data_IF_487295634657
#
_entry.id   IF_487295634657
#
_cell.length_a   1.000
_cell.length_b   1.000
_cell.length_c   1.000
_cell.angle_alpha   90.00
_cell.angle_beta   90.00
_cell.angle_gamma   90.00
#
_symmetry.space_group_name_H-M   'P 1'
#
loop_
_entity.id
_entity.type
_entity.pdbx_description
1 polymer ?
#
# COMPACT_ATOMS: atom_id res chain seq x y z
N UNK A 1 23.21 7.94 -6.28
CA UNK A 1 23.36 6.67 -7.11
C UNK A 1 23.53 5.43 -6.29
N UNK A 2 21.95 5.43 -5.25
CA UNK A 2 22.15 4.32 -4.24
C UNK A 2 22.52 3.06 -4.69
N UNK A 3 23.45 2.50 -3.99
CA UNK A 3 24.01 0.98 -4.56
C UNK A 3 23.21 -0.35 -4.43
N UNK A 4 22.08 0.26 -3.75
CA UNK A 4 20.93 -0.92 -3.23
C UNK A 4 20.00 -1.26 -4.06
N UNK A 5 20.47 -2.60 -4.71
CA UNK A 5 19.37 -3.35 -5.68
C UNK A 5 18.49 -3.85 -5.27
N UNK A 6 18.45 -4.48 -4.18
CA UNK A 6 17.34 -5.62 -3.15
C UNK A 6 17.43 -4.83 -1.54
N UNK A 7 16.39 -5.34 -0.84
CA UNK A 7 16.37 -5.35 0.47
C UNK A 7 17.42 -6.57 1.19
N UNK A 8 17.86 -7.55 0.18
CA UNK A 8 18.39 -8.06 0.70
C UNK A 8 19.90 -8.03 0.85
N UNK A 9 19.73 -7.29 0.11
CA UNK A 9 21.81 -6.88 0.32
C UNK A 9 22.05 -6.05 1.02
N UNK A 10 21.07 -5.10 2.01
CA UNK A 10 21.20 -4.32 3.10
C UNK A 10 21.57 -5.51 3.89
N UNK A 11 20.85 -6.53 4.48
CA UNK A 11 22.13 -7.82 5.37
C UNK A 11 22.76 -8.07 5.10
N UNK A 12 23.16 -8.68 3.60
CA UNK A 12 24.03 -9.38 3.15
C UNK A 12 25.41 -8.59 2.82
N UNK A 13 25.60 -7.29 2.90
CA UNK A 13 26.34 -6.40 2.84
C UNK A 13 26.81 -5.74 3.96
N UNK A 14 25.85 -5.54 5.12
CA UNK A 14 25.45 -4.71 5.98
C UNK A 14 25.68 -3.48 5.77
N UNK A 15 24.58 -3.05 4.48
CA UNK A 15 24.63 -1.84 4.34
C UNK A 15 24.02 -0.33 5.28
N UNK A 16 24.91 0.49 5.61
CA UNK A 16 24.26 1.31 6.37
C UNK A 16 23.21 2.47 5.52
N UNK A 17 21.55 1.93 5.83
CA UNK A 17 20.88 2.33 5.00
C UNK A 17 20.37 3.39 6.15
N UNK A 18 19.63 4.72 5.19
CA UNK A 18 18.88 5.65 6.30
C UNK A 18 17.50 5.50 5.90
N UNK A 19 16.84 4.42 5.88
CA UNK A 19 15.26 4.23 5.74
C UNK A 19 14.53 5.26 6.33
N UNK A 20 13.46 5.48 5.50
CA UNK A 20 11.97 6.12 5.96
C UNK A 20 10.83 5.13 5.89
N UNK A 21 10.43 5.04 6.65
CA UNK A 21 8.62 4.19 6.99
C UNK A 21 7.79 5.66 7.09
N UNK A 22 6.46 4.84 7.33
CA UNK A 22 5.52 5.56 8.06
C UNK A 22 5.10 5.71 9.64
N UNK A 23 4.35 6.69 10.15
CA UNK A 23 4.20 6.74 11.68
C UNK A 23 4.70 5.65 12.45
N UNK A 24 4.80 5.48 13.66
CA UNK A 24 4.65 4.42 14.48
C UNK A 24 3.11 4.06 14.87
N UNK A 25 2.94 2.68 14.74
CA UNK A 25 1.57 1.97 14.75
C UNK A 25 1.11 2.33 13.42
N UNK A 26 1.14 2.87 12.43
CA UNK A 26 0.83 3.08 11.22
C UNK A 26 0.55 1.95 10.48
N UNK A 27 0.11 1.37 9.32
CA UNK A 27 0.15 0.48 8.46
C UNK A 27 1.15 0.32 7.37
N UNK A 28 1.19 1.92 6.92
CA UNK A 28 2.97 1.66 6.31
C UNK A 28 4.16 1.27 7.16
N UNK A 29 4.52 1.68 8.28
CA UNK A 29 5.28 0.69 9.31
C UNK A 29 4.78 -0.43 9.62
N UNK A 30 3.82 -0.73 9.96
CA UNK A 30 3.89 -2.20 10.17
C UNK A 30 4.25 -3.27 8.53
N UNK A 31 3.73 -2.95 7.50
CA UNK A 31 4.05 -3.25 6.00
C UNK A 31 5.78 -3.31 6.04
N UNK A 32 6.31 -1.71 6.18
CA UNK A 32 7.74 -2.10 6.17
C UNK A 32 8.93 -3.31 7.27
N UNK A 33 7.78 -3.34 8.81
CA UNK A 33 8.61 -4.47 9.37
C UNK A 33 8.62 -5.74 8.63
N UNK A 34 7.01 -5.79 7.88
CA UNK A 34 7.01 -7.22 7.50
C UNK A 34 8.36 -7.29 6.27
N UNK A 35 8.37 -6.68 5.74
CA UNK A 35 9.25 -6.44 4.38
C UNK A 35 10.58 -6.85 4.59
N UNK A 36 11.35 -5.93 6.42
CA UNK A 36 12.32 -6.31 6.48
C UNK A 36 12.45 -7.79 7.35
N UNK A 37 11.31 -8.16 7.66
CA UNK A 37 11.24 -9.75 8.83
C UNK A 37 11.58 -10.61 7.24
N UNK A 38 10.89 -10.17 6.07
CA UNK A 38 11.11 -11.11 5.09
C UNK A 38 12.21 -11.62 4.57
N UNK A 39 13.00 -10.23 4.50
CA UNK A 39 14.43 -10.30 4.52
C UNK A 39 15.65 -10.67 5.93
N UNK A 40 14.85 -11.32 6.70
CA UNK A 40 15.72 -11.54 8.02
C UNK A 40 16.49 -10.21 8.18
N UNK A 41 15.95 -8.95 8.28
CA UNK A 41 16.05 -8.00 8.76
C UNK A 41 15.56 -7.13 9.72
N UNK A 42 16.31 -6.38 10.63
CA UNK A 42 15.13 -5.59 11.34
C UNK A 42 15.55 -4.18 11.67
N UNK A 43 14.98 -3.35 12.48
CA UNK A 43 14.92 -1.92 12.48
C UNK A 43 16.54 -1.76 13.03
N UNK A 44 17.06 -2.21 14.54
CA UNK A 44 18.18 -2.71 15.34
C UNK A 44 19.25 -3.26 14.56
N UNK A 45 18.91 -3.98 13.44
CA UNK A 45 20.16 -4.04 12.53
C UNK A 45 21.05 -3.21 11.59
N UNK A 46 20.06 -2.18 10.79
CA UNK A 46 20.16 -1.33 10.44
C UNK A 46 20.73 -0.29 11.23
N UNK A 47 20.45 -0.05 12.07
CA UNK A 47 21.19 0.92 13.15
C UNK A 47 22.79 0.23 13.71
N UNK A 48 22.52 -0.78 13.69
CA UNK A 48 23.80 -1.21 13.96
C UNK A 48 24.63 -1.32 12.51
N UNK A 49 24.38 -1.20 11.76
CA UNK A 49 25.36 -0.90 10.36
C UNK A 49 25.29 0.58 9.94
N UNK A 50 25.19 1.05 10.63
CA UNK A 50 25.61 2.50 11.07
C UNK A 50 24.63 2.92 10.18
N UNK A 51 23.59 3.18 10.00
CA UNK A 51 21.50 3.22 9.20
C UNK A 51 21.20 3.95 10.06
N UNK A 52 20.29 4.14 9.73
CA UNK A 52 18.91 5.01 10.45
C UNK A 52 17.48 4.60 10.41
N UNK A 53 16.35 5.03 10.83
CA UNK A 53 15.04 4.17 10.93
C UNK A 53 14.35 5.69 11.31
N UNK A 54 14.04 6.22 9.88
CA UNK A 54 13.10 8.16 10.30
C UNK A 54 11.40 7.05 10.10
N UNK A 55 10.88 7.67 10.96
CA UNK A 55 9.06 7.02 10.99
C UNK A 55 8.48 8.52 10.99
N UNK A 56 7.99 9.22 10.00
CA UNK A 56 7.15 10.19 9.90
C UNK A 56 6.28 9.78 8.27
N UNK A 57 5.57 11.21 8.56
CA UNK A 57 4.43 10.76 7.57
C UNK A 57 4.77 11.61 5.90
N UNK A 58 4.34 11.08 5.19
CA UNK A 58 4.75 10.65 3.43
C UNK A 58 5.13 12.03 2.79
N UNK A 59 4.60 12.89 3.72
CA UNK A 59 5.17 14.64 2.74
C UNK A 59 6.60 14.70 3.63
N UNK A 60 6.71 14.41 4.71
CA UNK A 60 8.23 14.90 5.54
C UNK A 60 9.31 13.68 4.95
N UNK A 61 8.87 12.48 4.76
CA UNK A 61 9.84 11.32 3.90
C UNK A 61 10.18 11.72 2.61
N UNK A 62 9.21 12.42 1.81
CA UNK A 62 9.55 12.73 0.58
C UNK A 62 10.56 13.53 0.46
N UNK A 63 10.33 14.83 1.35
CA UNK A 63 11.05 16.06 1.72
C UNK A 63 12.48 15.60 2.05
N UNK A 64 12.53 14.96 3.10
CA UNK A 64 14.27 14.42 3.17
C UNK A 64 14.99 13.41 2.11
N UNK A 65 14.03 12.68 1.18
CA UNK A 65 14.79 11.84 0.37
C UNK A 65 15.31 12.42 -0.67
N UNK A 66 14.14 13.95 -1.31
CA UNK A 66 14.59 14.68 -2.14
C UNK A 66 15.81 15.43 -1.65
N UNK A 67 15.86 16.03 -0.24
CA UNK A 67 17.04 16.05 0.20
C UNK A 67 18.37 15.76 0.10
N UNK A 68 18.15 14.03 -0.20
CA UNK A 68 18.71 13.11 0.03
C UNK A 68 19.68 13.00 1.88
N UNK A 69 18.93 13.18 2.68
CA UNK A 69 19.10 12.85 3.90
C UNK A 69 18.20 11.23 4.34
N UNK A 70 17.27 10.58 3.65
CA UNK A 70 17.09 9.21 3.11
C UNK A 70 17.82 8.36 1.52
N UNK A 71 18.05 7.27 1.72
CA UNK A 71 18.18 6.24 0.37
C UNK A 71 17.33 5.77 0.67
N UNK A 72 16.72 4.92 1.06
CA UNK A 72 14.91 4.27 1.15
C UNK A 72 13.56 4.73 2.02
N UNK A 73 12.70 4.81 1.22
CA UNK A 73 11.42 4.88 1.77
C UNK A 73 10.40 3.42 1.57
N UNK A 74 9.92 2.56 2.64
CA UNK A 74 9.14 1.73 2.29
C UNK A 74 7.79 2.55 3.06
N UNK A 75 6.75 2.43 1.92
CA UNK A 75 5.61 2.61 2.12
C UNK A 75 4.59 2.19 1.22
N UNK A 76 3.20 2.40 1.09
CA UNK A 76 2.29 2.23 0.22
C UNK A 76 2.28 3.15 -0.90
N UNK A 77 1.62 2.70 -1.84
CA UNK A 77 1.22 3.64 -3.02
C UNK A 77 0.23 3.11 -3.95
N UNK A 78 -0.57 3.91 -4.38
CA UNK A 78 -2.02 3.53 -5.60
C UNK A 78 -1.24 4.43 -7.20
N UNK A 79 -1.80 3.87 -7.94
CA UNK A 79 -1.60 4.76 -9.31
C UNK A 79 -2.30 6.56 -8.82
N UNK A 80 -1.71 7.45 -9.96
CA UNK A 80 -1.83 8.53 -8.94
C UNK A 80 -1.72 9.39 -7.48
N UNK A 81 -0.72 8.61 -7.01
CA UNK A 81 -0.81 8.99 -6.08
C UNK A 81 0.66 10.51 -5.82
N UNK A 82 0.12 11.32 -5.49
CA UNK A 82 0.47 12.57 -5.45
C UNK A 82 2.03 12.46 -4.85
N UNK A 83 2.61 12.40 -3.96
CA UNK A 83 3.92 12.20 -3.43
C UNK A 83 5.05 11.01 -4.26
N UNK A 84 4.42 10.31 -4.56
CA UNK A 84 4.85 9.15 -5.26
C UNK A 84 5.44 9.40 -6.33
N UNK A 85 4.28 10.36 -7.30
CA UNK A 85 4.48 11.14 -8.60
C UNK A 85 5.50 12.07 -8.22
N UNK A 86 5.62 12.65 -7.23
CA UNK A 86 6.78 14.38 -6.75
C UNK A 86 7.87 12.89 -6.89
N UNK A 87 8.28 11.73 -6.03
CA UNK A 87 9.52 11.36 -5.98
C UNK A 87 9.92 10.60 -7.25
N UNK A 88 8.75 10.01 -8.17
CA UNK A 88 9.38 9.68 -9.04
C UNK A 88 9.92 10.33 -10.15
N UNK A 89 9.86 11.70 -10.28
CA UNK A 89 10.98 12.52 -11.29
C UNK A 89 11.87 12.46 -10.83
N UNK A 90 12.18 12.44 -9.58
CA UNK A 90 13.83 12.68 -8.64
C UNK A 90 14.45 12.49 -9.19
N UNK A 91 15.60 12.85 -10.27
CA UNK A 91 17.04 12.00 -10.76
C UNK A 91 17.50 11.04 -9.64
N UNK A 92 17.91 9.70 -10.34
CA UNK A 92 18.66 8.59 -9.62
C UNK A 92 17.91 7.75 -8.85
N UNK A 93 16.45 8.11 -8.59
CA UNK A 93 15.52 7.47 -8.05
C UNK A 93 14.80 6.21 -8.65
N UNK A 94 14.77 5.30 -8.24
CA UNK A 94 14.03 3.45 -8.80
C UNK A 94 13.07 3.49 -7.62
N UNK A 95 12.07 2.30 -8.33
CA UNK A 95 11.44 1.45 -7.67
C UNK A 95 12.07 0.12 -7.24
N UNK A 96 11.46 -0.70 -6.46
CA UNK A 96 12.12 -1.80 -5.55
C UNK A 96 11.18 -2.61 -5.43
N UNK A 97 11.12 -3.91 -6.76
CA UNK A 97 10.54 -4.88 -6.43
C UNK A 97 11.06 -6.10 -5.22
N UNK A 98 9.83 -6.71 -4.61
CA UNK A 98 10.18 -7.27 -3.91
C UNK A 98 10.23 -8.81 -4.21
N UNK A 99 11.23 -10.00 -3.31
CA UNK A 99 11.62 -11.55 -4.03
C UNK A 99 10.03 -12.16 -3.90
N UNK A 100 10.34 -12.81 -4.99
CA UNK A 100 8.85 -14.03 -4.40
C UNK A 100 8.80 -14.59 -2.89
N UNK A 101 10.23 -14.58 -1.90
CA UNK A 101 10.08 -15.23 -0.94
C UNK A 101 9.43 -13.75 0.16
N UNK A 102 9.39 -12.83 -0.58
CA UNK A 102 9.21 -11.68 0.63
C UNK A 102 7.46 -11.51 0.12
N UNK A 103 7.67 -11.71 -0.66
CA UNK A 103 6.04 -11.86 -1.39
C UNK A 103 4.76 -12.94 -0.61
N UNK A 104 5.62 -14.39 -0.82
CA UNK A 104 5.32 -15.56 0.48
C UNK A 104 4.54 -14.97 1.40
N UNK A 105 5.47 -14.62 1.91
CA UNK A 105 5.69 -14.43 3.88
C UNK A 105 4.72 -13.58 3.65
N UNK A 106 4.78 -12.03 2.87
CA UNK A 106 3.39 -10.70 3.13
C UNK A 106 2.28 -11.78 2.92
N UNK A 107 2.19 -12.35 1.88
CA UNK A 107 0.80 -12.95 1.62
C UNK A 107 0.19 -14.20 2.90
N UNK A 108 1.05 -14.76 3.59
CA UNK A 108 0.66 -15.36 4.78
C UNK A 108 0.17 -14.63 5.95
N UNK A 109 0.81 -13.34 5.77
CA UNK A 109 0.46 -12.14 6.54
C UNK A 109 -0.84 -11.28 6.17
N UNK A 110 -1.69 -11.70 5.25
CA UNK A 110 -3.26 -11.16 4.65
C UNK A 110 -2.98 -10.29 3.72
N UNK A 111 -2.00 -9.69 2.96
CA UNK A 111 -1.84 -9.45 1.57
C UNK A 111 -1.81 -10.12 0.56
N UNK A 112 -2.06 -9.58 -0.62
CA UNK A 112 -2.74 -10.51 -1.76
C UNK A 112 -1.29 -10.08 -2.95
N UNK A 113 -0.59 -11.02 -4.07
CA UNK A 113 0.37 -10.65 -4.81
C UNK A 113 -0.37 -9.20 -5.87
N UNK A 114 0.29 -8.84 -5.72
CA UNK A 114 0.30 -7.13 -6.67
C UNK A 114 1.53 -6.78 -7.53
N UNK A 115 1.33 -6.36 -8.43
CA UNK A 115 2.21 -5.96 -9.64
C UNK A 115 1.97 -4.52 -9.69
N UNK A 116 2.78 -3.42 -9.76
CA UNK A 116 2.93 -2.28 -10.49
C UNK A 116 2.84 -2.74 -11.71
N UNK A 117 2.08 -2.12 -12.82
CA UNK A 117 2.56 -2.10 -14.33
C UNK A 117 3.35 -0.97 -14.68
N UNK A 118 4.76 -1.20 -15.60
CA UNK A 118 5.34 0.14 -16.52
C UNK A 118 4.49 0.84 -16.44
N UNK A 119 5.24 2.23 -16.37
CA UNK A 119 4.54 3.47 -16.56
C UNK A 119 3.47 4.18 -15.50
N UNK A 120 3.10 3.04 -14.49
CA UNK A 120 2.63 4.14 -13.53
C UNK A 120 2.93 4.91 -12.96
N UNK A 121 4.26 5.42 -12.81
CA UNK A 121 4.77 6.50 -12.41
C UNK A 121 5.92 6.87 -13.97
N UNK A 122 6.12 8.26 -13.35
CA UNK A 122 7.38 8.61 -14.48
C UNK A 122 8.77 7.96 -13.99
N UNK A 123 9.76 7.64 -15.31
CA UNK A 123 10.66 6.91 -15.35
C UNK A 123 10.99 5.33 -14.61
N UNK A 124 9.46 4.70 -14.38
CA UNK A 124 9.22 3.33 -13.93
C UNK A 124 8.95 2.41 -14.79
N UNK A 125 9.72 2.21 -15.93
CA UNK A 125 9.31 1.84 -17.47
C UNK A 125 9.50 -0.30 -17.21
N UNK A 126 9.62 -0.38 -16.01
CA UNK A 126 9.38 -2.07 -15.78
C UNK A 126 8.63 -2.53 -14.91
N UNK A 127 7.80 -3.33 -14.89
CA UNK A 127 6.55 -3.38 -14.06
C UNK A 127 7.44 -4.04 -12.49
N UNK A 128 7.32 -3.97 -11.28
CA UNK A 128 7.30 -3.88 -10.31
C UNK A 128 6.41 -4.51 -9.09
N UNK A 129 6.71 -6.13 -8.72
CA UNK A 129 6.63 -7.19 -8.38
C UNK A 129 6.46 -6.43 -6.39
N UNK A 130 4.96 -7.36 -6.16
CA UNK A 130 5.31 -6.80 -4.31
C UNK A 130 3.86 -7.14 -3.95
N UNK A 131 3.13 -6.28 -3.06
CA UNK A 131 1.91 -7.10 -2.11
C UNK A 131 0.74 -5.42 -2.70
N UNK A 132 -0.48 -6.23 -2.57
CA UNK A 132 -1.45 -4.83 -2.17
C UNK A 132 -2.55 -5.55 -0.96
N UNK A 133 -3.18 -4.73 -0.62
CA UNK A 133 -4.00 -4.75 -0.14
C UNK A 133 -5.35 -4.12 -0.20
N UNK A 134 -6.95 -3.99 0.17
CA UNK A 134 -8.04 -3.86 -0.03
C UNK A 134 -8.56 -3.08 0.83
N UNK A 135 -8.93 -1.64 0.73
CA UNK A 135 -9.60 -0.60 1.88
C UNK A 135 -11.22 -1.23 2.31
N UNK A 136 -11.82 -1.38 2.67
CA UNK A 136 -13.01 -1.66 3.34
C UNK A 136 -13.60 -0.46 3.85
N UNK A 137 -14.97 -0.41 4.11
CA UNK A 137 -15.73 0.78 5.01
C UNK A 137 -16.32 -0.43 6.01
N UNK A 138 -15.78 -0.29 7.25
CA UNK A 138 -16.33 -1.08 8.44
C UNK A 138 -17.24 -0.49 8.79
N UNK A 139 -18.26 -1.23 9.85
CA UNK A 139 -19.40 -0.28 10.66
C UNK A 139 -20.06 -1.53 11.69
N UNK A 140 -19.99 -0.57 13.30
CA UNK A 140 -20.50 -1.42 13.87
C UNK A 140 -21.90 -2.39 13.79
N UNK A 141 -22.06 -2.98 14.13
CA UNK A 141 -23.22 -4.26 14.86
C UNK A 141 -24.32 -3.65 14.95
N UNK A 142 -23.90 -2.42 15.78
CA UNK A 142 -25.08 -1.23 16.32
C UNK A 142 -25.60 -0.41 15.10
N UNK A 143 -25.07 -0.33 13.75
CA UNK A 143 -25.52 0.33 13.25
C UNK A 143 -26.73 -0.63 12.66
N UNK A 144 -27.27 0.52 12.04
CA UNK A 144 -28.92 -0.15 11.76
C UNK A 144 -29.22 -0.52 10.46
N UNK A 145 -29.94 -1.23 9.86
CA UNK A 145 -29.97 -2.15 8.61
C UNK A 145 -30.21 -0.74 7.51
N UNK A 146 -31.08 0.07 8.01
CA UNK A 146 -31.40 1.07 6.92
C UNK A 146 -30.28 2.20 6.81
N UNK A 147 -29.89 2.43 7.88
CA UNK A 147 -28.32 3.28 8.23
C UNK A 147 -27.01 2.66 6.85
N UNK A 148 -27.32 1.46 7.35
CA UNK A 148 -26.26 0.82 6.45
C UNK A 148 -26.09 0.55 4.68
N UNK A 149 -27.39 -0.06 4.62
CA UNK A 149 -28.04 0.26 3.61
C UNK A 149 -28.03 1.37 2.85
N UNK A 150 -28.41 2.80 3.68
CA UNK A 150 -28.47 4.24 2.28
C UNK A 150 -27.24 4.38 2.45
N UNK A 151 -26.30 4.29 3.28
CA UNK A 151 -24.34 4.52 3.04
C UNK A 151 -24.08 3.80 2.11
N UNK A 152 -24.30 2.32 2.06
CA UNK A 152 -23.73 1.57 1.03
C UNK A 152 -24.64 1.67 -0.29
N UNK A 153 -25.80 2.55 -0.73
CA UNK A 153 -26.29 2.74 -1.48
C UNK A 153 -25.99 4.30 -1.94
N UNK A 154 -25.58 5.08 -1.01
CA UNK A 154 -25.12 6.42 -1.36
C UNK A 154 -23.61 6.58 -2.39
N UNK A 155 -23.02 5.67 -1.67
CA UNK A 155 -21.46 5.35 -2.06
C UNK A 155 -21.52 4.92 -3.49
N UNK A 156 -22.37 3.22 -3.28
CA UNK A 156 -22.42 2.81 -4.62
C UNK A 156 -22.95 3.42 -6.21
N UNK A 157 -23.93 4.51 -5.77
CA UNK A 157 -24.59 5.49 -6.77
C UNK A 157 -23.58 6.06 -7.07
N UNK A 158 -23.07 6.94 -6.17
CA UNK A 158 -21.94 7.59 -6.24
C UNK A 158 -20.51 7.35 -6.73
N UNK A 159 -20.22 5.95 -7.19
CA UNK A 159 -19.10 5.65 -7.45
C UNK A 159 -18.24 6.51 -8.60
N UNK A 160 -18.85 6.33 -9.60
CA UNK A 160 -17.97 7.54 -10.57
C UNK A 160 -17.76 8.55 -10.42
N UNK A 161 -18.37 9.57 -9.69
CA UNK A 161 -17.75 11.04 -8.67
C UNK A 161 -16.98 10.45 -7.81
N UNK A 162 -16.66 9.48 -7.08
CA UNK A 162 -15.44 9.02 -6.11
C UNK A 162 -14.48 8.92 -7.11
N UNK A 163 -14.62 8.20 -8.14
CA UNK A 163 -13.24 7.65 -9.06
C UNK A 163 -12.84 8.90 -9.57
N UNK A 164 -13.62 9.79 -10.02
CA UNK A 164 -13.34 11.05 -11.00
C UNK A 164 -12.53 12.79 -9.97
N UNK A 165 -12.86 12.15 -8.47
CA UNK A 165 -12.33 12.81 -7.57
C UNK A 165 -11.18 12.37 -7.13
N UNK A 166 -10.74 11.22 -7.13
CA UNK A 166 -9.51 10.71 -6.53
C UNK A 166 -9.12 9.46 -7.61
N UNK A 167 -8.27 9.89 -8.19
CA UNK A 167 -7.27 8.72 -9.37
C UNK A 167 -7.27 7.87 -9.05
N UNK A 168 -6.75 7.40 -7.80
CA UNK A 168 -6.54 6.27 -7.08
C UNK A 168 -7.97 5.23 -6.81
N UNK A 169 -8.51 5.55 -7.12
CA UNK A 169 -10.25 4.83 -6.81
C UNK A 169 -10.55 4.34 -8.64
N UNK A 170 -9.68 5.05 -9.70
CA UNK A 170 -9.85 4.13 -10.94
C UNK A 170 -10.25 2.76 -11.19
N UNK A 171 -9.73 2.06 -10.70
CA UNK A 171 -9.85 0.72 -11.01
C UNK A 171 -10.79 0.04 -9.90
N UNK A 172 -11.76 0.75 -9.35
CA UNK A 172 -12.78 0.51 -8.42
C UNK A 172 -13.69 0.07 -9.07
N UNK A 173 -14.35 -0.82 -9.10
CA UNK A 173 -15.54 -1.46 -9.41
C UNK A 173 -16.98 -2.52 -8.53
N UNK A 174 -18.16 -2.44 -9.19
CA UNK A 174 -18.62 -2.94 -8.30
C UNK A 174 -18.81 -4.14 -7.68
N UNK A 175 -18.39 -5.23 -8.32
CA UNK A 175 -17.94 -6.76 -8.73
C UNK A 175 -16.83 -6.91 -7.15
N UNK A 176 -15.59 -6.11 -7.95
CA UNK A 176 -14.45 -5.92 -6.82
C UNK A 176 -15.02 -5.49 -5.53
N UNK A 177 -15.52 -5.33 -5.13
CA UNK A 177 -16.01 -4.42 -4.12
C UNK A 177 -16.88 -6.02 -3.22
N UNK A 178 -17.06 -7.03 -3.94
CA UNK A 178 -18.00 -8.61 -3.31
C UNK A 178 -16.92 -9.40 -3.49
N UNK A 179 -16.25 -9.60 -4.35
CA UNK A 179 -15.03 -10.68 -4.15
C UNK A 179 -15.01 -10.87 -2.73
N UNK A 180 -14.61 -12.47 -2.35
CA UNK A 180 -14.36 -13.60 -1.37
C UNK A 180 -13.20 -12.69 -0.62
N UNK A 181 -11.87 -12.72 -1.70
CA UNK A 181 -10.45 -12.12 -1.48
C UNK A 181 -10.73 -10.28 -0.70
N UNK A 182 -11.71 -9.60 -1.35
CA UNK A 182 -11.77 -8.31 -0.72
C UNK A 182 -12.80 -8.03 0.64
N UNK A 183 -13.27 -8.79 1.32
CA UNK A 183 -14.20 -8.81 2.37
C UNK A 183 -13.61 -9.75 3.27
N UNK A 184 -13.08 -9.25 4.44
CA UNK A 184 -11.98 -9.37 5.16
C UNK A 184 -13.02 -9.62 6.75
N UNK A 185 -14.17 -9.21 6.57
CA UNK A 185 -15.61 -9.91 7.67
C UNK A 185 -16.65 -10.06 6.57
N UNK A 186 -17.95 -10.11 7.33
CA UNK A 186 -19.08 -10.64 6.76
C UNK A 186 -19.31 -9.45 6.36
N UNK A 187 -20.32 -9.15 5.26
CA UNK A 187 -21.00 -7.99 4.66
C UNK A 187 -21.93 -7.37 5.84
N UNK A 188 -22.32 -6.13 5.90
CA UNK A 188 -23.47 -5.86 7.08
C UNK A 188 -24.49 -6.42 6.45
N UNK A 189 -25.72 -6.46 7.30
CA UNK A 189 -27.32 -7.41 6.79
C UNK A 189 -27.65 -5.81 5.38
N UNK A 190 -27.34 -4.64 5.76
CA UNK A 190 -28.02 -3.50 5.50
C UNK A 190 -27.10 -3.63 4.09
N UNK A 191 -25.82 -3.49 3.99
CA UNK A 191 -24.75 -3.46 2.40
C UNK A 191 -25.25 -4.78 1.76
N UNK A 192 -25.50 -5.83 2.40
CA UNK A 192 -25.81 -7.16 1.70
C UNK A 192 -26.99 -6.71 1.62
N UNK A 193 -28.25 -6.41 1.61
CA UNK A 193 -29.61 -5.62 1.12
C UNK A 193 -29.42 -4.87 -0.25
N UNK A 194 -28.78 -4.20 0.07
CA UNK A 194 -28.35 -3.12 -0.93
C UNK A 194 -28.01 -3.58 -2.06
N UNK A 195 -27.29 -4.50 -2.32
CA UNK A 195 -26.16 -5.34 -3.21
C UNK A 195 -26.99 -6.25 -3.97
N UNK A 196 -28.28 -7.05 -3.21
CA UNK A 196 -29.06 -7.95 -3.73
C UNK A 196 -30.22 -7.12 -4.24
N UNK A 197 -30.51 -5.90 -3.98
CA UNK A 197 -31.30 -4.85 -4.62
C UNK A 197 -31.01 -4.11 -6.07
N UNK A 198 -29.64 -4.39 -6.16
CA UNK A 198 -28.97 -4.28 -7.23
C UNK A 198 -28.59 -4.88 -8.01
N UNK A 199 -28.90 -6.06 -7.81
CA UNK A 199 -28.55 -7.62 -8.72
C UNK A 199 -26.74 -7.77 -8.74
N UNK A 200 -26.46 -7.24 -7.60
CA UNK A 200 -24.97 -7.75 -7.33
C UNK A 200 -24.10 -8.51 -6.69
N UNK A 201 -25.31 -8.88 -6.05
CA UNK A 201 -25.37 -10.40 -5.15
C UNK A 201 -26.23 -11.44 -5.30
N UNK A 202 -26.33 -12.43 -5.25
CA UNK A 202 -27.59 -13.49 -5.60
C UNK A 202 -27.93 -13.84 -4.04
#
# INVERSE_FOLDING_TARGET
>A
DSPIRSIAEIKEKKIPVRLGTGPQGSLNEYIARLILAANDLTYEEIESYGGSVAKAAFEVLRDQFADKRLDMIIGITTAGHPNTAQLSIAPGQRFLGLSDKAIEYLVQHGFAPATMPPGMFEGQDEPVHGVGFTTSLYASTAVSEEDAHAITKAIMERRENIKRAFGSMEGWTAAGSLEPGNLAVPLHPGAEKYYKEAGLLK
#
